data_IF_172188918050
#
_entry.id   IF_172188918050
#
_cell.length_a   1.000
_cell.length_b   1.000
_cell.length_c   1.000
_cell.angle_alpha   90.00
_cell.angle_beta   90.00
_cell.angle_gamma   90.00
#
_symmetry.space_group_name_H-M   'P 1'
#
loop_
_entity.id
_entity.type
_entity.pdbx_description
1 polymer ?
#
# COMPACT_ATOMS: atom_id res chain seq x y z
N UNK A 1 12.28 9.55 4.80
CA UNK A 1 10.67 9.16 4.65
C UNK A 1 10.35 9.77 5.80
N UNK A 2 9.19 9.80 6.77
CA UNK A 2 8.70 10.34 8.24
C UNK A 2 7.28 9.26 8.12
N UNK A 3 6.81 8.36 8.73
CA UNK A 3 6.35 7.70 9.34
C UNK A 3 5.86 7.54 11.11
N UNK A 4 4.13 7.73 11.02
CA UNK A 4 3.88 7.42 12.16
C UNK A 4 2.99 6.21 12.30
N UNK A 5 3.38 5.56 13.70
CA UNK A 5 2.62 4.21 13.69
C UNK A 5 2.32 4.60 15.28
N UNK A 6 0.64 4.58 14.84
CA UNK A 6 -0.62 4.71 15.69
C UNK A 6 -1.16 3.61 16.11
N UNK A 7 -0.22 3.79 17.65
CA UNK A 7 -0.44 2.09 18.66
C UNK A 7 -0.14 2.39 19.85
N UNK A 8 -1.23 1.78 20.47
CA UNK A 8 -0.45 2.14 22.41
C UNK A 8 0.43 0.91 22.83
N UNK A 9 0.71 0.02 21.85
CA UNK A 9 1.15 -1.17 22.36
C UNK A 9 2.59 -0.68 22.07
N UNK A 10 3.84 -0.60 22.59
CA UNK A 10 5.16 -0.40 22.90
C UNK A 10 6.06 -1.55 22.12
N UNK A 11 5.33 -2.72 22.25
CA UNK A 11 6.25 -4.05 21.91
C UNK A 11 6.17 -4.18 20.56
N UNK A 12 4.54 -3.95 20.00
CA UNK A 12 4.35 -3.53 18.30
C UNK A 12 5.04 -2.11 17.88
N UNK A 13 5.46 -1.46 18.33
CA UNK A 13 6.25 -0.50 17.53
C UNK A 13 7.74 -0.85 17.56
N UNK A 14 8.23 -1.38 18.69
CA UNK A 14 9.82 -1.61 18.59
C UNK A 14 10.09 -2.70 17.70
N UNK A 15 8.93 -3.70 17.41
CA UNK A 15 8.96 -4.64 16.65
C UNK A 15 9.18 -3.93 15.13
N UNK A 16 8.43 -3.41 14.89
CA UNK A 16 8.10 -2.63 13.52
C UNK A 16 9.43 -1.36 13.45
N UNK A 17 9.37 -0.96 13.77
CA UNK A 17 11.24 0.14 14.39
C UNK A 17 12.34 -0.75 13.90
N UNK A 18 12.37 -2.29 14.35
CA UNK A 18 13.46 -3.01 13.89
C UNK A 18 13.64 -3.48 12.48
N UNK A 19 12.59 -3.35 11.63
CA UNK A 19 12.15 -3.96 10.39
C UNK A 19 12.20 -2.62 9.51
N UNK A 20 11.80 -1.83 9.74
CA UNK A 20 11.12 -0.73 8.80
C UNK A 20 12.71 0.21 8.73
N UNK A 21 12.63 0.78 7.33
CA UNK A 21 14.11 1.22 6.98
C UNK A 21 13.64 2.56 6.97
N UNK A 22 12.61 3.34 7.98
CA UNK A 22 12.35 4.80 7.73
C UNK A 22 12.17 5.11 9.76
N UNK A 23 12.21 6.68 9.41
CA UNK A 23 11.97 7.09 10.82
C UNK A 23 10.39 6.67 11.16
N UNK A 24 10.16 6.52 12.46
CA UNK A 24 9.35 6.01 12.92
C UNK A 24 8.81 6.82 13.73
N UNK A 25 8.07 7.16 14.04
CA UNK A 25 7.33 8.06 15.21
C UNK A 25 5.71 7.07 15.85
N UNK A 26 6.07 7.16 17.25
CA UNK A 26 4.77 5.92 17.38
C UNK A 26 4.21 7.97 18.76
N UNK A 27 3.03 7.33 17.67
CA UNK A 27 1.59 8.20 18.30
C UNK A 27 0.42 7.68 19.04
N UNK A 28 0.04 7.68 20.21
CA UNK A 28 -1.31 7.00 20.91
C UNK A 28 -2.04 8.09 20.97
N UNK A 29 -3.81 7.66 20.34
CA UNK A 29 -4.10 8.50 20.11
C UNK A 29 -5.97 7.16 20.63
N UNK A 30 -6.85 8.18 20.83
CA UNK A 30 -7.78 7.06 21.08
C UNK A 30 -8.57 7.34 19.53
N UNK A 31 -8.90 6.07 18.73
CA UNK A 31 -9.40 5.62 18.00
C UNK A 31 -10.73 4.83 17.69
N UNK A 32 -11.82 5.31 16.88
CA UNK A 32 -12.84 4.47 16.68
C UNK A 32 -13.12 3.50 16.49
N UNK A 33 -13.56 2.59 17.61
CA UNK A 33 -14.14 1.46 17.99
C UNK A 33 -15.18 1.24 17.48
N UNK A 34 -15.16 0.56 16.06
CA UNK A 34 -16.30 -0.09 15.78
C UNK A 34 -16.63 -1.64 15.26
N UNK A 35 -18.01 -1.42 15.10
CA UNK A 35 -18.05 -3.60 15.27
C UNK A 35 -18.25 -3.84 13.48
N UNK A 36 -17.90 -4.99 13.05
CA UNK A 36 -17.75 -5.03 11.77
C UNK A 36 -16.33 -6.40 11.68
N UNK A 37 -15.97 -6.59 10.10
CA UNK A 37 -15.17 -7.42 9.80
C UNK A 37 -13.76 -6.55 10.03
N UNK A 38 -12.78 -7.53 10.79
CA UNK A 38 -11.31 -6.87 10.86
C UNK A 38 -11.16 -6.53 9.89
N UNK A 39 -10.70 -6.51 8.63
CA UNK A 39 -10.30 -5.65 7.80
C UNK A 39 -11.35 -3.91 7.56
N UNK A 40 -12.19 -4.03 7.57
CA UNK A 40 -13.05 -3.02 7.57
C UNK A 40 -13.07 -2.19 8.76
N UNK A 41 -12.88 -2.57 10.08
CA UNK A 41 -12.06 -1.71 10.85
C UNK A 41 -10.64 -1.52 11.37
N UNK A 42 -10.35 -1.65 10.94
CA UNK A 42 -8.62 -1.71 10.26
C UNK A 42 -8.50 -0.19 9.69
N UNK A 43 -9.32 -0.38 8.52
CA UNK A 43 -9.22 0.70 7.35
C UNK A 43 -9.49 1.81 8.02
N UNK A 44 -10.92 1.59 8.50
CA UNK A 44 -11.69 3.02 9.28
C UNK A 44 -10.62 3.51 10.26
N UNK A 45 -10.41 2.51 11.28
CA UNK A 45 -9.04 3.24 12.12
C UNK A 45 -7.83 4.11 11.73
N UNK A 46 -7.48 3.52 10.31
CA UNK A 46 -6.43 4.01 9.65
C UNK A 46 -7.05 5.16 9.36
N UNK A 47 -8.26 5.52 8.73
CA UNK A 47 -8.73 6.55 8.19
C UNK A 47 -8.71 7.88 8.96
N UNK A 48 -9.72 7.53 10.25
CA UNK A 48 -9.56 7.88 11.16
C UNK A 48 -8.05 8.67 12.21
N UNK A 49 -7.44 7.46 12.26
CA UNK A 49 -5.75 8.54 12.99
C UNK A 49 -5.51 8.99 11.44
N UNK A 50 -5.52 8.80 10.12
CA UNK A 50 -4.94 9.89 9.40
C UNK A 50 -5.45 11.10 9.26
N UNK A 51 -7.03 11.37 9.84
CA UNK A 51 -7.66 12.77 9.35
C UNK A 51 -6.72 13.53 10.94
N UNK A 52 -7.22 12.79 11.68
CA UNK A 52 -6.25 13.13 12.79
C UNK A 52 -4.75 13.81 12.73
N UNK A 53 -3.77 12.89 12.02
CA UNK A 53 -2.29 13.15 12.31
C UNK A 53 -2.20 13.97 11.08
N UNK A 54 -2.56 13.95 9.80
CA UNK A 54 -2.51 14.39 8.82
C UNK A 54 -0.99 14.34 8.09
N UNK A 55 -0.53 12.85 8.31
CA UNK A 55 0.93 12.67 7.98
C UNK A 55 1.07 10.96 7.89
N UNK A 56 2.16 10.81 6.69
CA UNK A 56 1.92 9.40 6.44
C UNK A 56 2.02 8.25 7.96
N UNK A 57 0.88 7.22 7.71
CA UNK A 57 0.77 6.24 9.13
C UNK A 57 0.61 5.31 8.81
N UNK A 58 0.80 4.30 9.53
CA UNK A 58 0.48 3.14 10.12
C UNK A 58 -0.49 2.49 11.29
N UNK A 59 -1.58 1.81 10.96
CA UNK A 59 -1.98 0.82 11.92
C UNK A 59 -1.50 -0.57 12.24
N UNK A 60 -1.70 -1.17 12.80
CA UNK A 60 -1.82 -2.80 13.13
C UNK A 60 -3.18 -3.38 14.44
N UNK A 61 -3.90 -3.67 13.78
CA UNK A 61 -5.11 -4.05 14.49
C UNK A 61 -4.87 -5.83 14.29
N UNK A 62 -5.20 -6.22 15.37
CA UNK A 62 -5.08 -7.92 15.71
C UNK A 62 -6.14 -8.58 16.33
N UNK A 63 -6.50 -9.41 15.74
CA UNK A 63 -7.68 -10.07 16.19
C UNK A 63 -7.38 -11.89 15.83
N UNK A 64 -7.75 -12.57 17.41
CA UNK A 64 -7.46 -14.05 17.87
C UNK A 64 -9.18 -14.82 17.31
N UNK A 65 -8.70 -15.44 16.65
CA UNK A 65 -9.68 -16.07 16.05
C UNK A 65 -9.66 -17.76 16.22
N UNK A 66 -10.59 -18.53 16.42
CA UNK A 66 -10.94 -19.83 16.98
C UNK A 66 -11.69 -20.31 15.85
N UNK A 67 -11.46 -21.00 15.02
CA UNK A 67 -12.29 -21.40 13.25
C UNK A 67 -13.84 -22.29 14.22
N UNK A 68 -12.88 -23.17 15.00
CA UNK A 68 -14.33 -24.23 15.68
C UNK A 68 -14.97 -23.62 16.57
N UNK A 69 -15.19 -21.89 17.28
CA UNK A 69 -15.88 -21.28 18.00
C UNK A 69 -16.34 -20.33 16.69
N UNK A 70 -16.66 -20.41 14.98
CA UNK A 70 -17.16 -19.63 14.40
C UNK A 70 -15.87 -18.12 14.09
N UNK A 71 -14.34 -18.56 14.05
CA UNK A 71 -13.80 -17.66 14.60
C UNK A 71 -13.94 -16.49 15.57
N UNK A 72 -14.71 -16.68 17.06
CA UNK A 72 -14.45 -15.83 17.61
C UNK A 72 -12.92 -15.97 18.20
N UNK A 73 -12.75 -15.28 19.22
CA UNK A 73 -13.53 -13.66 19.55
C UNK A 73 -13.29 -12.84 18.12
N UNK A 74 -12.40 -13.11 16.89
CA UNK A 74 -12.53 -12.05 16.43
C UNK A 74 -12.11 -10.59 16.38
N UNK A 75 -13.10 -9.96 16.01
CA UNK A 75 -12.64 -8.08 16.00
C UNK A 75 -12.89 -8.17 17.54
N UNK A 76 -13.51 -8.84 18.62
CA UNK A 76 -13.83 -8.58 19.78
C UNK A 76 -12.28 -8.67 20.95
N UNK A 77 -11.45 -9.30 20.02
CA UNK A 77 -10.20 -10.02 20.96
C UNK A 77 -10.07 -9.03 22.22
N UNK A 78 -9.35 -7.74 22.31
CA UNK A 78 -9.70 -7.17 23.59
C UNK A 78 -10.18 -7.13 24.03
N UNK A 79 -11.71 -6.84 23.54
CA UNK A 79 -12.77 -7.46 25.00
C UNK A 79 -12.59 -8.16 25.51
N UNK A 80 -12.47 -9.45 25.03
CA UNK A 80 -12.23 -10.75 25.18
C UNK A 80 -11.51 -10.62 26.37
N UNK A 81 -10.06 -10.66 25.79
CA UNK A 81 -9.22 -10.39 26.93
C UNK A 81 -8.91 -9.87 27.96
N UNK A 82 -9.56 -8.78 27.86
CA UNK A 82 -10.06 -7.90 29.23
C UNK A 82 -10.78 -8.54 30.60
N UNK A 83 -11.88 -9.24 29.83
CA UNK A 83 -12.95 -9.59 30.43
C UNK A 83 -12.90 -11.01 30.79
N UNK A 84 -12.68 -12.30 29.91
CA UNK A 84 -12.58 -13.82 30.44
C UNK A 84 -11.03 -13.95 30.34
N UNK A 85 -9.90 -13.46 29.51
CA UNK A 85 -8.52 -13.74 29.27
C UNK A 85 -8.61 -15.16 28.82
N UNK A 86 -7.40 -15.80 29.48
CA UNK A 86 -7.33 -17.40 29.72
C UNK A 86 -8.62 -18.05 29.92
N UNK A 87 -9.13 -17.72 30.82
CA UNK A 87 -10.79 -18.57 31.03
C UNK A 87 -11.46 -19.01 29.36
N UNK A 88 -11.15 -18.25 28.15
CA UNK A 88 -11.61 -18.62 26.78
C UNK A 88 -11.23 -20.35 26.94
N UNK A 89 -10.32 -20.98 27.62
CA UNK A 89 -10.16 -22.55 27.33
C UNK A 89 -11.43 -23.07 28.10
N UNK A 90 -12.01 -22.39 28.44
CA UNK A 90 -13.71 -23.40 29.34
C UNK A 90 -14.39 -23.73 28.39
N UNK A 91 -14.79 -22.16 27.09
CA UNK A 91 -15.66 -22.45 25.85
C UNK A 91 -14.93 -23.51 25.15
N UNK A 92 -13.98 -24.18 25.39
CA UNK A 92 -13.19 -25.49 24.29
C UNK A 92 -13.53 -26.54 25.15
N UNK A 93 -13.72 -26.52 26.04
CA UNK A 93 -14.31 -28.00 27.10
C UNK A 93 -15.24 -28.69 25.89
N UNK A 94 -14.29 -30.09 26.06
CA UNK A 94 -15.08 -31.15 24.89
C UNK A 94 -14.90 -30.66 23.45
N UNK A 95 -14.15 -30.09 23.03
CA UNK A 95 -13.55 -29.39 21.54
C UNK A 95 -13.02 -29.68 21.16
N UNK A 96 -12.81 -30.77 20.55
CA UNK A 96 -11.14 -31.62 19.97
C UNK A 96 -10.27 -30.88 19.15
N UNK A 97 -11.19 -30.30 18.87
CA UNK A 97 -10.58 -29.24 17.35
C UNK A 97 -9.87 -27.88 18.15
N UNK A 98 -8.82 -27.52 18.67
CA UNK A 98 -8.11 -26.48 18.97
C UNK A 98 -7.37 -25.12 18.09
N UNK A 99 -7.49 -25.60 17.16
CA UNK A 99 -6.45 -24.76 15.90
C UNK A 99 -7.38 -23.37 16.04
N UNK A 100 -6.84 -22.35 15.84
CA UNK A 100 -6.66 -21.05 16.13
C UNK A 100 -5.39 -20.34 15.76
N UNK A 101 -5.57 -19.15 15.06
CA UNK A 101 -4.78 -18.06 14.65
C UNK A 101 -5.19 -16.61 14.99
N UNK A 102 -3.52 -15.86 15.27
CA UNK A 102 -3.68 -14.36 14.68
C UNK A 102 -4.08 -14.05 13.79
N UNK A 103 -4.83 -12.94 13.31
CA UNK A 103 -5.43 -11.92 11.86
C UNK A 103 -4.58 -10.85 12.34
N UNK A 104 -3.44 -10.53 11.73
CA UNK A 104 -2.92 -8.81 11.93
C UNK A 104 -3.14 -8.51 10.54
N UNK A 105 -3.92 -6.91 10.64
CA UNK A 105 -4.05 -6.09 9.78
C UNK A 105 -3.16 -4.86 9.79
N UNK A 106 -2.24 -4.51 9.04
CA UNK A 106 -1.95 -3.60 9.03
C UNK A 106 -1.71 -2.82 7.51
N UNK A 107 -2.15 -1.57 8.22
CA UNK A 107 -3.01 -0.58 7.41
C UNK A 107 -2.06 0.33 7.28
N UNK A 108 -1.28 0.62 5.90
CA UNK A 108 -0.33 2.24 5.36
C UNK A 108 -1.46 2.95 4.78
N UNK A 109 -1.49 4.41 5.29
CA UNK A 109 -2.18 5.17 4.63
C UNK A 109 -1.24 6.46 4.76
N UNK A 110 -1.49 7.19 3.11
CA UNK A 110 -1.30 8.53 2.60
C UNK A 110 -2.44 9.03 2.35
N UNK A 111 -1.95 10.76 1.68
CA UNK A 111 -2.48 11.65 1.46
C UNK A 111 -3.17 10.96 -0.47
N UNK A 112 -2.45 9.66 -0.72
CA UNK A 112 -2.67 9.12 -2.03
C UNK A 112 -2.67 7.95 -2.17
N UNK A 113 -2.43 6.83 -1.22
CA UNK A 113 -2.29 5.45 -1.15
C UNK A 113 -3.09 4.72 0.18
N UNK A 114 -4.13 3.82 -0.13
CA UNK A 114 -4.18 3.16 0.94
C UNK A 114 -4.03 1.57 0.81
N UNK A 115 -2.79 1.04 1.93
CA UNK A 115 -2.08 0.03 1.29
C UNK A 115 -2.57 -1.07 2.42
N UNK A 116 -3.34 -2.16 2.36
CA UNK A 116 -4.08 -3.05 3.32
C UNK A 116 -3.13 -4.41 3.42
N UNK A 117 -2.48 -4.81 4.50
CA UNK A 117 -0.89 -6.04 4.32
C UNK A 117 -1.97 -6.86 5.50
N UNK A 118 -2.22 -8.30 5.16
CA UNK A 118 -3.14 -9.35 6.19
C UNK A 118 -2.08 -10.14 6.16
N UNK A 119 -1.90 -10.61 7.66
CA UNK A 119 -1.05 -11.50 7.83
C UNK A 119 -1.76 -12.79 8.89
N UNK A 120 -1.34 -13.85 8.74
CA UNK A 120 -2.04 -15.00 9.53
C UNK A 120 -0.73 -15.21 10.28
N UNK A 121 -0.91 -15.81 11.74
CA UNK A 121 -0.12 -16.68 12.12
C UNK A 121 -0.77 -18.05 13.18
N UNK A 122 -0.66 -18.70 12.55
CA UNK A 122 -1.38 -20.20 13.01
C UNK A 122 -0.87 -20.90 13.85
N UNK A 123 -2.09 -21.43 14.58
CA UNK A 123 -1.29 -22.16 15.77
C UNK A 123 -2.33 -23.00 16.60
N UNK A 124 -2.18 -23.04 17.81
CA UNK A 124 -3.40 -24.17 18.39
C UNK A 124 -3.59 -23.56 20.36
N UNK A 125 -4.60 -23.64 20.44
CA UNK A 125 -5.03 -23.63 21.81
C UNK A 125 -4.24 -24.42 22.96
N UNK A 126 -3.50 -24.12 23.84
CA UNK A 126 -2.89 -25.08 25.03
C UNK A 126 -4.23 -25.51 26.16
N UNK A 127 -4.14 -26.95 26.88
CA UNK A 127 -5.10 -27.59 27.06
C UNK A 127 -4.87 -26.54 28.83
N UNK A 128 -4.04 -25.52 29.03
CA UNK A 128 -3.90 -25.33 30.94
C UNK A 128 -3.03 -23.95 30.05
N UNK A 129 -3.56 -22.97 31.04
CA UNK A 129 -2.26 -21.59 30.78
C UNK A 129 -1.25 -21.91 31.53
N UNK A 130 -0.50 -21.00 30.65
CA UNK A 130 0.48 -20.65 31.63
C UNK A 130 1.06 -20.14 32.57
N UNK A 131 1.84 -20.40 33.03
CA UNK A 131 2.21 -18.97 34.24
C UNK A 131 2.63 -18.27 34.06
N UNK A 132 2.45 -17.06 34.98
CA UNK A 132 3.48 -15.42 34.95
C UNK A 132 2.57 -14.40 34.54
N UNK A 133 2.97 -13.21 34.43
CA UNK A 133 2.31 -11.80 33.75
C UNK A 133 2.72 -11.78 32.28
N UNK A 134 1.40 -12.49 31.75
CA UNK A 134 1.75 -12.00 30.37
C UNK A 134 0.52 -11.75 29.71
N UNK A 135 0.21 -11.31 28.66
CA UNK A 135 -0.99 -11.20 28.46
C UNK A 135 -2.04 -12.39 28.09
N UNK A 136 -3.12 -12.25 28.41
CA UNK A 136 -3.78 -13.37 28.67
C UNK A 136 -3.96 -14.23 27.10
N UNK A 137 -4.37 -14.28 26.28
CA UNK A 137 -4.39 -14.97 25.03
C UNK A 137 -2.70 -15.33 24.67
N UNK A 138 -1.92 -14.72 25.14
CA UNK A 138 -0.26 -15.13 24.79
C UNK A 138 0.00 -16.33 25.33
N UNK A 139 -1.04 -16.25 26.86
CA UNK A 139 -0.66 -17.68 27.93
C UNK A 139 -1.09 -18.93 27.30
N UNK A 140 -2.29 -18.80 26.35
CA UNK A 140 -2.95 -20.27 25.94
C UNK A 140 -2.31 -20.44 24.29
N UNK A 141 -1.84 -19.42 23.66
CA UNK A 141 -1.60 -19.92 22.15
C UNK A 141 -0.40 -20.47 22.08
N UNK A 142 -0.37 -21.47 21.61
CA UNK A 142 0.67 -22.42 20.91
C UNK A 142 1.44 -22.29 19.38
N UNK A 143 1.83 -21.24 19.06
CA UNK A 143 2.08 -21.13 17.23
C UNK A 143 2.91 -22.42 16.35
N UNK A 144 2.27 -22.87 15.54
CA UNK A 144 2.91 -23.62 14.65
C UNK A 144 4.46 -23.98 15.10
N UNK A 145 4.89 -24.71 15.36
CA UNK A 145 6.13 -25.62 15.44
C UNK A 145 6.56 -25.22 16.64
N UNK A 146 6.35 -24.49 17.49
CA UNK A 146 6.44 -24.35 19.16
C UNK A 146 5.80 -25.50 19.70
N UNK A 147 6.32 -26.05 20.85
CA UNK A 147 5.88 -26.79 21.84
C UNK A 147 5.63 -26.33 23.11
N UNK A 148 5.51 -24.65 23.46
CA UNK A 148 4.97 -23.48 24.15
C UNK A 148 4.14 -22.91 24.25
N UNK A 149 3.45 -22.25 24.98
CA UNK A 149 2.93 -20.62 24.76
C UNK A 149 3.42 -20.03 24.58
N UNK A 150 3.31 -18.87 23.40
CA UNK A 150 4.05 -17.68 23.02
C UNK A 150 4.76 -16.85 24.17
N UNK A 151 4.12 -16.08 24.87
CA UNK A 151 4.33 -15.65 26.24
C UNK A 151 5.86 -16.42 26.15
N UNK A 152 6.58 -16.99 26.55
CA UNK A 152 7.48 -17.73 26.94
C UNK A 152 8.65 -17.77 25.92
N UNK A 153 8.38 -17.06 24.37
CA UNK A 153 9.18 -16.61 23.25
C UNK A 153 8.83 -15.32 22.79
N UNK A 154 9.02 -14.48 24.04
CA UNK A 154 9.03 -12.43 23.49
C UNK A 154 9.47 -12.34 22.42
N UNK A 155 10.84 -12.83 22.38
CA UNK A 155 11.58 -12.20 21.19
C UNK A 155 11.39 -12.17 19.64
N UNK A 156 10.07 -13.05 19.75
CA UNK A 156 9.73 -13.51 18.21
C UNK A 156 8.03 -13.38 18.02
N UNK A 157 7.76 -12.80 19.34
CA UNK A 157 6.22 -12.69 19.21
C UNK A 157 5.64 -11.63 18.00
N UNK A 158 6.41 -10.32 18.45
CA UNK A 158 5.47 -9.65 17.46
C UNK A 158 6.38 -9.32 16.23
N UNK A 159 7.44 -10.16 15.61
CA UNK A 159 7.89 -10.71 14.03
C UNK A 159 7.11 -10.51 13.06
N UNK A 160 6.53 -9.53 12.44
CA UNK A 160 4.89 -9.95 11.75
C UNK A 160 5.84 -9.50 10.38
N UNK A 161 5.42 -10.46 9.33
CA UNK A 161 5.67 -10.49 8.14
C UNK A 161 5.13 -9.81 7.40
N UNK A 162 4.30 -9.22 7.83
CA UNK A 162 3.15 -7.77 7.34
C UNK A 162 4.17 -6.42 7.42
N UNK A 163 5.13 -6.41 8.26
CA UNK A 163 6.31 -5.16 8.29
C UNK A 163 7.80 -5.48 7.57
N UNK A 164 7.69 -6.87 7.15
CA UNK A 164 8.83 -6.65 5.83
C UNK A 164 7.72 -6.67 4.78
N UNK A 165 6.83 -6.74 4.52
CA UNK A 165 6.30 -6.41 3.34
C UNK A 165 5.88 -5.01 3.01
N UNK A 166 5.74 -4.55 4.42
CA UNK A 166 5.25 -3.22 4.27
C UNK A 166 6.90 -2.10 4.12
N UNK A 167 7.81 -3.12 4.49
CA UNK A 167 9.41 -2.10 4.22
C UNK A 167 9.35 -2.09 2.81
N UNK A 168 9.30 -3.82 2.47
CA UNK A 168 9.10 -3.80 0.74
C UNK A 168 8.83 -3.09 -0.33
N UNK A 169 7.03 -2.75 0.11
CA UNK A 169 6.07 -1.90 -0.34
C UNK A 169 6.69 -0.36 -0.29
N UNK A 170 7.56 0.64 1.11
CA UNK A 170 7.99 1.62 0.75
C UNK A 170 9.20 1.74 0.32
N UNK A 171 9.73 1.20 0.13
CA UNK A 171 11.11 0.87 -1.02
C UNK A 171 11.00 1.06 -2.31
N UNK A 172 9.50 0.65 -2.82
CA UNK A 172 9.67 0.72 -4.15
C UNK A 172 9.95 1.62 -4.63
N UNK A 173 10.25 1.48 -5.79
CA UNK A 173 10.41 3.04 -6.67
C UNK A 173 8.98 3.64 -7.50
N UNK A 174 9.13 4.96 -6.98
CA UNK A 174 7.97 6.03 -7.03
C UNK A 174 7.91 6.68 -8.23
N UNK A 175 6.52 6.80 -9.29
CA UNK A 175 6.88 7.52 -10.24
C UNK A 175 5.68 8.16 -10.47
N UNK A 176 5.39 9.69 -11.17
CA UNK A 176 4.66 10.39 -11.27
C UNK A 176 4.38 10.66 -12.45
N UNK A 177 2.77 10.38 -13.21
CA UNK A 177 2.55 10.52 -14.64
C UNK A 177 1.41 11.27 -14.82
N UNK A 178 1.36 12.58 -15.96
CA UNK A 178 0.10 13.15 -16.10
C UNK A 178 -0.14 12.95 -17.43
N UNK A 179 -1.49 13.19 -17.61
CA UNK A 179 -2.43 12.77 -18.86
C UNK A 179 -2.87 14.68 -18.83
N UNK A 180 -2.97 14.67 -19.98
CA UNK A 180 -2.58 15.90 -20.64
C UNK A 180 -3.63 16.04 -22.05
N UNK A 181 -5.04 16.61 -21.95
CA UNK A 181 -5.47 16.36 -23.83
C UNK A 181 -5.45 17.72 -24.16
N UNK A 182 -5.47 17.96 -25.97
CA UNK A 182 -5.81 18.51 -27.07
C UNK A 182 -6.45 18.10 -27.29
N UNK A 183 -8.26 18.43 -27.50
CA UNK A 183 -9.39 18.53 -27.91
C UNK A 183 -9.39 16.45 -27.09
N UNK A 184 -9.78 16.01 -28.48
CA UNK A 184 -10.12 14.56 -28.11
C UNK A 184 -8.72 13.66 -28.22
N UNK A 185 -7.43 14.12 -28.23
CA UNK A 185 -6.82 13.42 -28.54
C UNK A 185 -5.83 13.91 -27.18
N UNK A 186 -4.91 12.57 -26.82
CA UNK A 186 -4.09 12.60 -25.36
C UNK A 186 -2.58 12.45 -25.95
N UNK A 187 -2.07 13.48 -24.73
CA UNK A 187 -0.27 13.28 -24.95
C UNK A 187 0.09 11.90 -25.04
N UNK A 188 0.86 11.37 -25.35
CA UNK A 188 1.76 10.08 -25.41
C UNK A 188 2.75 10.49 -25.57
N UNK A 189 4.07 9.06 -25.38
CA UNK A 189 5.22 9.38 -25.59
C UNK A 189 5.51 7.75 -26.48
N UNK A 190 5.40 7.73 -27.21
CA UNK A 190 6.02 6.21 -27.95
C UNK A 190 7.23 6.04 -27.86
N UNK A 191 7.56 4.63 -27.92
CA UNK A 191 8.72 4.40 -27.31
C UNK A 191 8.64 2.85 -28.90
N UNK A 192 9.86 2.90 -29.19
CA UNK A 192 10.56 1.27 -29.52
C UNK A 192 12.05 1.45 -29.52
N UNK A 193 12.07 0.18 -28.87
CA UNK A 193 13.50 -0.35 -28.43
C UNK A 193 13.89 -1.55 -28.52
N UNK A 194 15.02 -1.53 -29.19
CA UNK A 194 15.67 -3.17 -29.31
C UNK A 194 15.62 -4.08 -27.88
N UNK A 195 15.27 -5.21 -27.73
CA UNK A 195 15.19 -6.23 -26.96
C UNK A 195 15.29 -7.22 -26.92
N UNK A 196 16.71 -8.32 -26.62
CA UNK A 196 16.77 -9.44 -27.51
C UNK A 196 16.40 -9.83 -29.00
N UNK A 197 17.12 -8.85 -29.52
CA UNK A 197 17.29 -8.84 -31.10
C UNK A 197 15.43 -8.91 -31.73
N UNK A 198 14.47 -8.31 -30.85
CA UNK A 198 13.33 -7.59 -31.17
C UNK A 198 12.87 -6.14 -31.10
N UNK A 199 12.33 -5.84 -31.65
CA UNK A 199 11.28 -4.09 -31.32
C UNK A 199 10.40 -4.46 -30.46
N UNK A 200 10.34 -3.63 -29.50
CA UNK A 200 8.99 -3.34 -28.81
C UNK A 200 8.61 -2.80 -28.62
N UNK A 201 8.05 -2.14 -29.34
CA UNK A 201 7.11 -0.90 -29.62
C UNK A 201 5.86 -1.34 -28.47
N UNK A 202 5.78 0.67 -27.75
CA UNK A 202 4.71 1.05 -26.97
C UNK A 202 4.54 2.23 -27.01
N UNK A 203 3.18 2.58 -26.44
CA UNK A 203 3.03 4.23 -25.65
C UNK A 203 3.16 4.29 -24.52
N UNK A 204 3.63 5.32 -23.70
CA UNK A 204 3.35 5.12 -22.23
C UNK A 204 2.88 6.68 -21.96
N UNK A 205 2.30 7.17 -20.49
CA UNK A 205 2.04 8.40 -20.38
C UNK A 205 3.47 8.92 -19.95
N UNK A 206 3.61 10.13 -20.34
CA UNK A 206 4.55 11.02 -20.07
C UNK A 206 4.60 11.19 -18.38
N UNK A 207 5.95 11.12 -17.98
CA UNK A 207 6.25 10.99 -16.44
C UNK A 207 7.30 9.99 -16.02
N UNK A 208 7.99 10.28 -14.58
CA UNK A 208 9.11 9.91 -14.05
C UNK A 208 9.26 9.55 -13.08
N UNK A 209 10.65 9.61 -12.55
CA UNK A 209 10.90 9.57 -11.04
C UNK A 209 10.55 10.14 -10.48
N UNK A 210 10.03 9.92 -8.82
CA UNK A 210 10.22 10.73 -7.71
C UNK A 210 11.18 11.14 -7.14
N UNK A 211 11.65 12.38 -7.60
CA UNK A 211 13.37 12.59 -6.31
C UNK A 211 13.22 12.81 -5.17
N UNK A 212 14.62 12.92 -4.51
CA UNK A 212 14.26 13.24 -3.35
C UNK A 212 14.11 14.46 -2.88
N UNK A 213 13.25 14.46 -1.74
CA UNK A 213 12.61 16.58 -1.49
C UNK A 213 11.32 16.69 -2.20
N UNK A 214 11.05 15.47 -3.07
CA UNK A 214 9.96 16.67 -4.56
C UNK A 214 8.78 15.78 -3.82
N UNK A 215 7.60 16.73 -4.21
CA UNK A 215 6.32 16.58 -4.03
C UNK A 215 6.07 15.37 -5.29
N UNK A 216 4.92 14.35 -5.44
CA UNK A 216 4.29 13.85 -6.54
C UNK A 216 3.94 14.71 -7.79
N UNK A 217 3.28 15.63 -7.37
CA UNK A 217 2.99 16.55 -8.59
C UNK A 217 4.28 17.38 -9.01
N UNK A 218 4.64 17.72 -7.82
CA UNK A 218 6.24 18.61 -8.77
C UNK A 218 6.39 17.76 -9.68
N UNK A 219 7.49 16.20 -9.15
CA UNK A 219 7.48 15.38 -10.69
C UNK A 219 6.91 15.34 -11.86
N UNK A 220 5.36 15.36 -11.16
CA UNK A 220 4.75 14.83 -12.83
C UNK A 220 5.14 16.48 -13.60
N UNK A 221 4.95 17.55 -12.78
CA UNK A 221 5.19 18.40 -14.07
C UNK A 221 6.15 18.72 -14.18
N UNK A 222 7.46 18.36 -13.45
CA UNK A 222 8.81 18.26 -13.96
C UNK A 222 9.25 17.67 -15.21
N UNK A 223 8.69 16.32 -14.89
CA UNK A 223 8.97 15.02 -16.16
C UNK A 223 8.01 15.20 -17.21
N UNK A 224 6.69 16.01 -17.28
CA UNK A 224 6.60 16.12 -18.11
C UNK A 224 6.73 17.58 -18.83
N UNK A 225 7.44 18.49 -18.23
CA UNK A 225 8.26 19.21 -19.06
C UNK A 225 9.60 18.49 -19.68
N UNK A 226 10.72 18.36 -19.10
CA UNK A 226 11.19 17.26 -19.25
C UNK A 226 11.06 16.60 -20.94
N UNK A 227 10.17 15.50 -20.80
CA UNK A 227 10.20 15.05 -22.02
C UNK A 227 9.38 15.60 -22.78
N UNK A 228 8.79 16.75 -22.79
CA UNK A 228 7.58 17.17 -24.09
C UNK A 228 8.16 18.49 -24.48
N UNK A 229 8.39 19.28 -23.57
CA UNK A 229 8.60 20.60 -23.75
C UNK A 229 7.72 21.81 -23.42
N UNK A 230 6.05 20.79 -22.56
CA UNK A 230 5.30 21.53 -22.30
C UNK A 230 4.93 22.41 -21.03
N UNK A 231 4.99 23.18 -20.33
CA UNK A 231 4.10 23.53 -19.26
C UNK A 231 2.96 23.18 -19.23
N UNK A 232 2.59 22.69 -17.61
CA UNK A 232 1.67 22.03 -17.44
C UNK A 232 1.07 22.38 -16.38
N UNK A 233 0.00 22.58 -15.50
CA UNK A 233 -0.82 22.31 -13.98
C UNK A 233 -1.34 21.63 -13.64
N UNK A 234 -1.35 20.40 -12.40
CA UNK A 234 -2.41 19.96 -11.48
C UNK A 234 -3.64 20.09 -12.22
N UNK A 235 -4.46 19.56 -12.28
CA UNK A 235 -5.96 19.76 -12.40
C UNK A 235 -6.25 18.84 -10.78
N UNK A 236 -5.95 17.32 -10.99
CA UNK A 236 -6.22 16.76 -9.63
C UNK A 236 -5.60 15.43 -9.89
N UNK A 237 -5.41 14.34 -8.46
CA UNK A 237 -4.61 13.31 -8.45
C UNK A 237 -6.04 12.54 -9.07
N UNK A 238 -5.32 11.22 -9.90
CA UNK A 238 -6.52 9.97 -10.32
C UNK A 238 -6.48 9.10 -9.36
N UNK A 239 -5.37 8.40 -9.40
CA UNK A 239 -5.34 6.99 -9.09
C UNK A 239 -3.48 6.33 -8.67
N UNK A 240 -3.55 5.75 -7.93
CA UNK A 240 -2.27 4.85 -8.06
C UNK A 240 -2.54 3.27 -8.73
N UNK A 241 -1.33 2.80 -9.15
CA UNK A 241 -1.18 1.68 -9.60
C UNK A 241 0.00 1.16 -9.15
N UNK A 242 -0.15 -0.04 -8.51
CA UNK A 242 1.14 -0.64 -7.57
C UNK A 242 1.74 -1.72 -8.98
N UNK A 243 2.95 -1.65 -9.52
CA UNK A 243 3.61 -3.10 -10.05
C UNK A 243 4.83 -3.62 -9.40
N UNK A 244 5.22 -5.01 -9.57
CA UNK A 244 6.04 -5.39 -8.87
C UNK A 244 7.18 -4.76 -8.56
N UNK A 245 7.66 -3.55 -9.37
CA UNK A 245 8.79 -3.07 -9.09
C UNK A 245 8.49 -1.34 -9.24
N UNK A 246 7.32 -1.08 -8.53
CA UNK A 246 7.14 0.89 -8.30
C UNK A 246 5.84 1.00 -8.26
N UNK A 247 5.40 1.98 -7.67
CA UNK A 247 4.24 2.80 -7.92
C UNK A 247 3.92 4.03 -8.36
N UNK A 248 3.05 3.83 -9.50
CA UNK A 248 2.82 4.97 -10.40
C UNK A 248 1.74 6.05 -9.96
N UNK A 249 1.58 7.24 -10.02
CA UNK A 249 0.61 8.10 -9.57
C UNK A 249 0.47 8.67 -10.68
N UNK A 250 -1.06 8.91 -11.28
CA UNK A 250 -1.71 9.42 -12.04
C UNK A 250 -1.79 10.80 -11.87
N UNK A 251 -2.05 11.80 -12.69
CA UNK A 251 -2.62 13.24 -12.70
C UNK A 251 -3.28 13.54 -13.99
N UNK A 252 -4.78 13.97 -13.37
CA UNK A 252 -5.08 14.87 -14.81
C UNK A 252 -4.22 16.45 -14.76
N UNK A 253 -3.98 16.77 -15.80
CA UNK A 253 -3.18 17.95 -16.20
C UNK A 253 -3.86 18.77 -16.89
N UNK A 254 -3.48 20.49 -16.90
CA UNK A 254 -3.84 21.31 -17.89
C UNK A 254 -2.43 21.72 -18.70
N UNK A 255 -2.54 21.97 -20.22
CA UNK A 255 -1.48 22.62 -20.67
C UNK A 255 -2.04 23.86 -20.24
N UNK A 256 -0.45 24.64 -20.29
CA UNK A 256 -0.62 26.36 -20.08
C UNK A 256 0.64 26.94 -21.42
N UNK A 257 1.64 26.34 -22.00
CA UNK A 257 1.74 26.43 -23.06
C UNK A 257 3.40 25.76 -23.33
N UNK A 258 3.67 26.11 -24.25
CA UNK A 258 5.09 25.23 -24.81
C UNK A 258 4.95 24.61 -26.13
N UNK A 259 6.15 24.06 -26.88
CA UNK A 259 6.26 23.52 -28.30
C UNK A 259 5.71 22.11 -27.82
N UNK A 260 5.31 21.39 -28.03
CA UNK A 260 4.73 20.00 -28.04
C UNK A 260 6.07 19.26 -28.88
N UNK A 261 6.90 19.04 -28.09
CA UNK A 261 8.41 18.26 -28.66
C UNK A 261 9.02 17.10 -27.70
N UNK A 262 10.22 16.43 -27.92
CA UNK A 262 10.59 15.60 -27.54
C UNK A 262 11.98 15.75 -26.51
N UNK A 263 12.38 16.00 -25.61
CA UNK A 263 13.07 16.87 -24.83
C UNK A 263 14.07 15.99 -23.56
N UNK A 264 14.80 16.70 -23.02
CA UNK A 264 15.45 16.26 -21.58
C UNK A 264 16.21 14.37 -22.28
N UNK A 265 16.44 13.49 -21.48
CA UNK A 265 16.72 12.66 -21.84
C UNK A 265 16.20 11.75 -22.58
N UNK A 266 15.55 11.36 -22.93
CA UNK A 266 14.38 10.78 -24.00
C UNK A 266 15.04 11.55 -25.71
N UNK A 267 15.40 12.87 -25.30
CA UNK A 267 15.87 13.31 -26.70
C UNK A 267 17.53 12.80 -26.73
N UNK A 268 18.05 12.91 -25.48
CA UNK A 268 19.66 12.91 -25.57
C UNK A 268 19.97 10.90 -25.76
N UNK A 269 19.15 10.13 -25.70
CA UNK A 269 18.99 8.94 -25.71
C UNK A 269 18.06 8.31 -27.05
N UNK A 270 17.83 9.54 -28.00
CA UNK A 270 17.00 9.15 -29.17
C UNK A 270 18.02 8.82 -30.55
N UNK A 271 17.55 6.99 -30.32
CA UNK A 271 18.55 6.78 -31.65
C UNK A 271 17.99 5.44 -32.31
N UNK A 272 17.97 4.90 -33.98
CA UNK A 272 16.67 3.71 -33.84
C UNK A 272 16.73 2.79 -33.41
N UNK A 273 17.55 2.11 -32.27
CA UNK A 273 17.49 1.21 -31.58
C UNK A 273 16.95 1.06 -30.17
N UNK A 274 16.41 2.41 -29.71
CA UNK A 274 15.76 3.15 -28.71
C UNK A 274 15.01 4.67 -29.76
N UNK A 275 14.31 4.35 -30.03
CA UNK A 275 13.37 5.56 -30.79
C UNK A 275 12.72 6.05 -29.55
N UNK A 276 12.19 7.50 -29.07
CA UNK A 276 11.20 7.98 -28.48
C UNK A 276 10.85 9.25 -29.54
N UNK A 277 8.92 9.39 -29.41
CA UNK A 277 8.66 10.47 -29.95
C UNK A 277 7.13 10.99 -28.77
N UNK A 278 7.18 12.33 -28.81
CA UNK A 278 6.17 12.56 -28.67
C UNK A 278 4.61 12.48 -29.50
N UNK A 279 3.51 12.12 -29.15
CA UNK A 279 2.51 11.92 -29.86
C UNK A 279 0.83 12.51 -29.82
N UNK A 280 0.39 12.99 -30.34
CA UNK A 280 -0.85 13.53 -29.89
C UNK A 280 -2.24 12.04 -30.71
N UNK A 281 -2.41 11.58 -29.67
CA UNK A 281 -3.10 10.08 -30.16
C UNK A 281 -4.27 10.51 -30.13
N UNK A 282 -5.58 10.04 -31.07
CA UNK A 282 -7.20 10.40 -30.44
C UNK A 282 -7.74 9.17 -29.64
N UNK A 283 -8.26 9.75 -28.57
CA UNK A 283 -8.90 8.54 -27.41
C UNK A 283 -9.42 7.15 -28.52
N UNK A 284 -10.36 7.83 -29.67
CA UNK A 284 -10.64 6.91 -30.21
C UNK A 284 -10.11 5.58 -30.51
N UNK A 285 -8.46 5.78 -30.07
CA UNK A 285 -7.40 4.51 -31.17
C UNK A 285 -7.01 4.14 -30.11
N UNK A 286 -6.91 4.60 -28.98
CA UNK A 286 -6.48 3.75 -27.56
C UNK A 286 -6.60 2.28 -27.82
N UNK A 287 -7.63 1.48 -28.34
CA UNK A 287 -7.54 0.23 -28.29
C UNK A 287 -7.25 -0.16 -29.60
N UNK A 288 -6.56 0.16 -30.09
CA UNK A 288 -5.58 -0.06 -31.10
C UNK A 288 -4.07 0.00 -31.17
N UNK A 289 -3.44 0.44 -29.65
CA UNK A 289 -2.30 0.60 -29.15
C UNK A 289 -1.86 0.03 -28.37
N UNK A 290 -0.41 -0.17 -27.59
CA UNK A 290 0.12 -0.42 -26.81
C UNK A 290 0.38 0.13 -25.69
N UNK A 291 -0.71 0.40 -24.43
CA UNK A 291 0.01 1.48 -23.64
C UNK A 291 0.17 0.83 -22.69
N UNK A 292 1.78 1.22 -22.04
CA UNK A 292 1.83 0.27 -20.79
C UNK A 292 1.18 0.69 -19.62
N UNK A 293 1.17 -0.39 -18.93
CA UNK A 293 -0.19 -0.28 -17.10
C UNK A 293 -1.38 -0.49 -17.54
N UNK A 294 -2.02 0.21 -16.64
CA UNK A 294 -3.70 0.77 -17.16
C UNK A 294 -3.69 1.69 -17.77
N UNK A 295 -2.70 2.58 -18.10
CA UNK A 295 -2.82 3.59 -18.68
C UNK A 295 -3.75 3.87 -19.76
N UNK A 296 -4.36 3.13 -20.81
CA UNK A 296 -5.35 2.48 -21.69
C UNK A 296 -6.81 3.00 -21.05
N UNK A 297 -7.02 2.36 -19.70
CA UNK A 297 -8.08 2.82 -18.99
C UNK A 297 -8.27 3.58 -18.44
N UNK A 298 -7.09 4.04 -17.75
CA UNK A 298 -7.44 5.67 -17.15
C UNK A 298 -7.82 6.76 -18.00
N UNK A 299 -7.01 6.87 -18.88
CA UNK A 299 -7.49 7.79 -20.20
C UNK A 299 -8.24 7.87 -20.14
N UNK A 300 -8.89 6.95 -20.75
CA UNK A 300 -11.03 6.80 -21.19
C UNK A 300 -11.04 6.87 -19.94
N UNK A 301 -11.28 6.60 -18.54
CA UNK A 301 -12.12 6.70 -17.74
C UNK A 301 -12.58 8.80 -17.52
N UNK A 302 -10.83 9.00 -17.26
CA UNK A 302 -10.59 10.11 -17.25
C UNK A 302 -11.34 10.97 -18.66
N UNK A 303 -10.98 10.94 -19.75
CA UNK A 303 -11.90 11.30 -21.16
C UNK A 303 -13.51 11.44 -20.83
N UNK A 304 -14.23 10.24 -20.59
CA UNK A 304 -15.52 9.87 -20.21
C UNK A 304 -15.95 11.69 -19.11
N UNK A 305 -15.14 11.44 -17.69
CA UNK A 305 -15.58 12.15 -16.78
C UNK A 305 -15.83 13.72 -17.16
N UNK A 306 -14.20 13.83 -17.68
CA UNK A 306 -13.59 15.48 -17.72
C UNK A 306 -14.27 15.72 -18.95
N UNK A 307 -14.21 15.64 -20.38
CA UNK A 307 -14.37 15.88 -21.42
C UNK A 307 -16.06 15.55 -21.97
N UNK A 308 -16.73 15.01 -21.69
CA UNK A 308 -18.21 14.67 -21.89
C UNK A 308 -18.97 16.11 -21.10
#
# INVERSE_FOLDING_TARGET
>A
MDLVFVTNNDLKFKACQKILDVNLEQVKLPLVEIQGEPREIAILKAKDAFKKVNKPLIINDSSFCIPSLNNFPGPYTSYVEKTLGSNLLKLMEGNKNRDCYYLDILVYIDAYSLKVIETKTYGTLSLTEASGDYYPLDKIFIKDGDNKPICYNQGNMYENNGYVELNNYLKKRKVSRGIVFFADKVLLLYRKRLENNKYLEYYAIPGGGIEKDETKEEACLRELFEETSIKTNIITYLESEEYDTGICYYYLVNYISGDIKLGGEELEKNNPDNYYEVRLVPVSELDNIYIYGKGSEIIKEVYRKYKA
#
